data_IF_138218255963
#
_entry.id   IF_138218255963
#
_cell.length_a   1.000
_cell.length_b   1.000
_cell.length_c   1.000
_cell.angle_alpha   90.00
_cell.angle_beta   90.00
_cell.angle_gamma   90.00
#
_symmetry.space_group_name_H-M   'P 1'
#
loop_
_entity.id
_entity.type
_entity.pdbx_description
1 polymer ?
#
# COMPACT_ATOMS: atom_id res chain seq x y z
N UNK A 1 -70.18 64.69 -134.47
CA UNK A 1 -69.12 64.68 -133.18
C UNK A 1 -68.58 62.63 -133.79
N UNK A 2 -67.36 62.81 -133.21
CA UNK A 2 -66.73 61.56 -133.73
C UNK A 2 -67.05 60.69 -132.57
N UNK A 3 -67.15 59.58 -132.58
CA UNK A 3 -67.82 58.08 -131.93
C UNK A 3 -66.49 57.55 -130.97
N UNK A 4 -65.50 57.50 -130.90
CA UNK A 4 -64.45 57.13 -130.44
C UNK A 4 -63.83 57.59 -129.10
N UNK A 5 -63.80 58.52 -128.26
CA UNK A 5 -63.57 59.06 -127.43
C UNK A 5 -63.62 57.62 -125.71
N UNK A 6 -64.72 57.32 -125.92
CA UNK A 6 -64.65 56.40 -124.30
C UNK A 6 -64.13 55.07 -124.41
N UNK A 7 -64.01 54.46 -126.00
CA UNK A 7 -63.18 53.45 -126.20
C UNK A 7 -61.31 53.88 -125.25
N UNK A 8 -61.10 55.00 -126.38
CA UNK A 8 -60.02 55.49 -125.72
C UNK A 8 -59.31 55.50 -124.41
N UNK A 9 -60.41 55.79 -123.50
CA UNK A 9 -60.26 56.06 -122.43
C UNK A 9 -59.96 54.54 -121.79
N UNK A 10 -61.04 53.55 -122.16
CA UNK A 10 -61.00 52.62 -121.55
C UNK A 10 -59.36 51.63 -121.48
N UNK A 11 -59.24 51.93 -122.81
CA UNK A 11 -57.40 51.54 -123.11
C UNK A 11 -56.50 52.01 -122.59
N UNK A 12 -57.00 53.53 -122.19
CA UNK A 12 -55.73 54.45 -121.34
C UNK A 12 -55.81 53.68 -119.73
N UNK A 13 -57.17 53.55 -118.93
CA UNK A 13 -57.13 53.20 -117.29
C UNK A 13 -56.70 51.72 -117.61
N UNK A 14 -57.04 50.49 -118.61
CA UNK A 14 -56.48 49.88 -118.72
C UNK A 14 -54.88 49.55 -118.52
N UNK A 15 -54.22 50.18 -119.30
CA UNK A 15 -52.56 50.12 -119.61
C UNK A 15 -52.13 51.22 -118.42
N UNK A 16 -52.32 52.38 -117.39
CA UNK A 16 -52.32 52.54 -116.51
C UNK A 16 -52.65 51.74 -115.21
N UNK A 17 -53.44 50.56 -114.67
CA UNK A 17 -53.83 49.89 -113.86
C UNK A 17 -52.72 48.96 -114.62
N UNK A 18 -52.65 48.22 -115.53
CA UNK A 18 -51.31 47.34 -115.79
C UNK A 18 -50.02 48.11 -115.56
N UNK A 19 -49.56 49.09 -115.59
CA UNK A 19 -48.48 49.61 -115.27
C UNK A 19 -48.40 49.69 -113.88
N UNK A 20 -49.39 50.21 -113.10
CA UNK A 20 -49.31 49.92 -111.46
C UNK A 20 -49.20 48.55 -110.65
N UNK A 21 -50.02 47.66 -111.66
CA UNK A 21 -49.63 46.64 -111.27
C UNK A 21 -47.91 45.82 -111.71
N UNK A 22 -47.38 45.96 -112.17
CA UNK A 22 -46.02 45.86 -112.77
C UNK A 22 -45.01 46.43 -111.77
N UNK A 23 -45.18 47.53 -111.36
CA UNK A 23 -44.67 48.71 -110.41
C UNK A 23 -44.91 48.05 -109.38
N UNK A 24 -46.35 47.44 -108.56
CA UNK A 24 -46.23 46.85 -107.20
C UNK A 24 -45.56 45.28 -107.51
N UNK A 25 -45.49 44.48 -108.27
CA UNK A 25 -45.12 43.56 -108.37
C UNK A 25 -43.59 43.41 -108.33
N UNK A 26 -42.89 44.70 -108.88
CA UNK A 26 -41.21 44.73 -108.97
C UNK A 26 -41.21 45.31 -107.71
N UNK A 27 -41.98 46.27 -106.88
CA UNK A 27 -41.70 46.46 -105.34
C UNK A 27 -41.50 45.21 -104.70
N UNK A 28 -42.73 44.27 -104.39
CA UNK A 28 -42.78 43.12 -103.86
C UNK A 28 -41.39 42.03 -104.35
N UNK A 29 -41.13 42.02 -105.51
CA UNK A 29 -40.32 41.10 -105.58
C UNK A 29 -38.85 41.77 -105.15
N UNK A 30 -38.76 42.95 -105.25
CA UNK A 30 -37.21 43.63 -104.31
C UNK A 30 -37.82 43.61 -102.86
N UNK A 31 -38.48 43.34 -102.64
CA UNK A 31 -38.56 43.54 -100.61
C UNK A 31 -38.30 41.73 -100.26
N UNK A 32 -38.88 41.03 -101.52
CA UNK A 32 -38.67 39.31 -100.93
C UNK A 32 -37.31 39.30 -101.10
N UNK A 33 -36.65 39.52 -102.22
CA UNK A 33 -35.09 39.13 -102.25
C UNK A 33 -34.35 39.60 -100.93
N UNK A 34 -34.38 40.76 -100.60
CA UNK A 34 -33.88 41.50 -99.53
C UNK A 34 -34.44 40.87 -98.00
N UNK A 35 -35.22 40.09 -97.80
CA UNK A 35 -36.13 39.16 -97.02
C UNK A 35 -35.14 37.98 -96.32
N UNK A 36 -35.07 37.39 -97.86
CA UNK A 36 -34.41 35.95 -98.56
C UNK A 36 -33.07 35.91 -98.01
N UNK A 37 -31.94 37.20 -98.46
CA UNK A 37 -31.32 37.55 -97.86
C UNK A 37 -30.94 38.10 -96.23
N UNK A 38 -31.29 38.43 -95.44
CA UNK A 38 -31.22 38.47 -94.53
C UNK A 38 -31.50 37.21 -92.79
N UNK A 39 -32.47 36.30 -93.69
CA UNK A 39 -32.23 35.49 -93.29
C UNK A 39 -31.24 34.38 -93.28
N UNK A 40 -30.93 34.32 -94.59
CA UNK A 40 -29.68 33.36 -94.30
C UNK A 40 -28.62 33.52 -93.57
N UNK A 41 -28.57 35.28 -94.06
CA UNK A 41 -26.98 35.58 -93.43
C UNK A 41 -26.98 35.53 -91.39
N UNK A 42 -27.91 35.76 -91.15
CA UNK A 42 -28.82 35.26 -89.37
C UNK A 42 -28.61 34.11 -88.99
N UNK A 43 -28.81 33.00 -89.63
CA UNK A 43 -28.81 31.57 -89.59
C UNK A 43 -27.16 31.16 -89.68
N UNK A 44 -26.56 31.81 -90.54
CA UNK A 44 -24.80 31.58 -90.53
C UNK A 44 -24.32 32.30 -89.61
N UNK A 45 -24.68 33.55 -89.16
CA UNK A 45 -24.01 34.17 -87.95
C UNK A 45 -24.67 33.96 -86.81
N UNK A 46 -25.02 32.80 -86.30
CA UNK A 46 -25.00 32.49 -84.75
C UNK A 46 -23.81 32.56 -84.05
N UNK A 47 -23.33 33.55 -83.57
CA UNK A 47 -22.19 32.94 -83.09
C UNK A 47 -22.00 32.31 -81.97
N UNK A 48 -21.55 30.84 -81.88
CA UNK A 48 -21.25 30.62 -80.76
C UNK A 48 -20.18 30.94 -79.72
N UNK A 49 -20.32 31.48 -78.50
CA UNK A 49 -19.17 31.45 -77.82
C UNK A 49 -18.61 30.33 -77.13
N UNK A 50 -17.57 31.22 -78.15
CA UNK A 50 -15.92 30.10 -78.08
C UNK A 50 -15.22 31.10 -77.27
N UNK A 51 -14.48 29.81 -76.08
CA UNK A 51 -13.12 30.38 -75.48
C UNK A 51 -12.26 30.82 -76.24
N UNK A 52 -11.51 31.80 -76.39
CA UNK A 52 -10.27 32.24 -76.97
C UNK A 52 -9.39 31.15 -76.21
N UNK A 53 -8.19 31.57 -77.20
CA UNK A 53 -7.16 31.03 -76.42
C UNK A 53 -6.29 32.01 -75.59
N UNK A 54 -6.31 33.15 -75.74
CA UNK A 54 -5.85 34.00 -74.64
C UNK A 54 -6.89 34.33 -73.01
N UNK A 55 -8.17 33.88 -73.37
CA UNK A 55 -8.74 33.47 -72.16
C UNK A 55 -8.43 32.35 -71.39
N UNK A 56 -8.17 31.32 -72.44
CA UNK A 56 -7.72 30.05 -71.70
C UNK A 56 -5.78 30.41 -71.09
N UNK A 57 -5.12 31.14 -71.84
CA UNK A 57 -3.86 31.69 -71.22
C UNK A 57 -4.26 32.06 -69.48
N UNK A 58 -4.99 33.25 -69.86
CA UNK A 58 -5.06 34.32 -68.65
C UNK A 58 -5.68 33.72 -67.40
N UNK A 59 -6.64 32.56 -68.09
CA UNK A 59 -7.43 31.92 -66.60
C UNK A 59 -6.34 30.96 -66.10
N UNK A 60 -5.07 30.12 -66.93
CA UNK A 60 -4.28 29.48 -66.54
C UNK A 60 -3.29 30.32 -65.99
N UNK A 61 -2.80 31.34 -66.46
CA UNK A 61 -2.08 32.31 -65.26
C UNK A 61 -2.47 32.61 -63.77
N UNK A 62 -3.87 32.56 -64.00
CA UNK A 62 -4.90 32.64 -62.73
C UNK A 62 -4.76 31.66 -62.06
N UNK A 63 -5.25 30.79 -62.34
CA UNK A 63 -4.91 29.48 -62.02
C UNK A 63 -3.70 28.53 -61.34
N UNK A 64 -2.34 29.47 -62.35
CA UNK A 64 -1.42 28.95 -61.60
C UNK A 64 -0.64 29.73 -60.44
N UNK A 65 -1.19 31.13 -60.44
CA UNK A 65 -0.29 32.34 -59.51
C UNK A 65 -1.60 31.74 -58.20
N UNK A 66 -2.80 31.44 -58.55
CA UNK A 66 -3.26 31.18 -57.01
C UNK A 66 -3.84 29.80 -56.79
N UNK A 67 -4.02 28.37 -57.91
CA UNK A 67 -4.26 26.63 -57.34
C UNK A 67 -2.80 26.52 -57.06
N UNK A 68 -1.46 27.02 -57.49
CA UNK A 68 0.18 26.62 -57.33
C UNK A 68 0.02 26.73 -55.55
N UNK A 69 0.27 28.10 -55.12
CA UNK A 69 0.53 28.41 -53.88
C UNK A 69 -0.66 27.80 -52.62
N UNK A 70 -1.94 27.21 -53.06
CA UNK A 70 -2.67 26.56 -52.66
C UNK A 70 -2.47 25.19 -51.88
N UNK A 71 -1.95 24.44 -53.54
CA UNK A 71 -1.69 22.89 -53.62
C UNK A 71 -0.27 23.16 -52.64
N UNK A 72 0.63 23.80 -52.65
CA UNK A 72 1.72 23.99 -52.05
C UNK A 72 1.45 23.68 -50.96
N UNK A 73 0.91 24.78 -50.13
CA UNK A 73 -0.05 25.07 -48.62
C UNK A 73 -0.30 23.50 -48.25
N UNK A 74 -1.16 22.51 -48.96
CA UNK A 74 -1.65 21.48 -48.88
C UNK A 74 -1.16 20.08 -48.91
N UNK A 75 0.52 20.38 -49.65
CA UNK A 75 1.50 19.59 -49.63
C UNK A 75 2.05 19.74 -48.27
N UNK A 76 2.39 20.73 -47.66
CA UNK A 76 3.23 20.87 -46.61
C UNK A 76 2.41 20.36 -45.21
N UNK A 77 0.94 20.93 -45.72
CA UNK A 77 0.27 20.41 -44.36
C UNK A 77 -0.25 18.92 -44.39
N UNK A 78 -0.21 18.04 -45.51
CA UNK A 78 -0.24 16.65 -45.60
C UNK A 78 0.97 15.82 -45.22
N UNK A 79 2.36 16.75 -45.22
CA UNK A 79 3.66 16.28 -44.73
C UNK A 79 4.06 16.52 -42.87
N UNK A 80 3.89 17.55 -42.81
CA UNK A 80 3.51 17.90 -41.06
C UNK A 80 2.29 16.74 -40.77
N UNK A 81 1.35 16.57 -40.98
CA UNK A 81 0.58 15.14 -40.73
C UNK A 81 1.47 13.88 -40.49
N UNK A 82 2.02 13.82 -42.01
CA UNK A 82 2.60 12.60 -41.59
C UNK A 82 3.85 12.48 -40.71
N UNK A 83 4.31 13.35 -40.55
CA UNK A 83 5.58 13.53 -39.66
C UNK A 83 4.94 13.49 -37.90
N UNK A 84 3.79 14.10 -38.18
CA UNK A 84 3.11 13.71 -36.52
C UNK A 84 2.13 12.00 -36.68
N UNK A 85 2.19 11.70 -37.32
CA UNK A 85 1.91 10.45 -37.53
C UNK A 85 2.80 9.02 -37.20
N UNK A 86 3.48 9.65 -37.74
CA UNK A 86 5.72 8.72 -37.54
C UNK A 86 5.44 8.91 -36.36
N UNK A 87 5.64 10.15 -35.60
CA UNK A 87 6.23 10.03 -34.03
C UNK A 87 5.36 9.65 -33.25
N UNK A 88 3.72 9.66 -33.58
CA UNK A 88 3.27 8.61 -32.88
C UNK A 88 3.49 7.44 -33.04
N UNK A 89 3.11 6.87 -33.99
CA UNK A 89 3.79 5.47 -34.05
C UNK A 89 4.86 4.86 -33.32
N UNK A 90 5.89 5.79 -33.58
CA UNK A 90 7.00 5.42 -32.50
C UNK A 90 6.86 5.47 -31.19
N UNK A 91 6.11 6.54 -30.89
CA UNK A 91 5.53 6.43 -29.05
C UNK A 91 4.86 5.03 -28.79
N UNK A 92 4.01 4.91 -30.07
CA UNK A 92 3.24 3.57 -29.17
C UNK A 92 4.15 2.16 -29.21
N UNK A 93 4.84 2.29 -30.74
CA UNK A 93 5.73 1.10 -30.61
C UNK A 93 6.91 0.90 -29.23
N UNK A 94 7.37 2.29 -28.31
CA UNK A 94 8.01 2.32 -27.40
C UNK A 94 6.82 1.93 -26.40
N UNK A 95 5.62 2.58 -26.18
CA UNK A 95 4.86 2.02 -25.00
C UNK A 95 4.55 0.38 -25.23
N UNK A 96 4.20 0.16 -26.43
CA UNK A 96 3.65 -1.48 -26.00
C UNK A 96 4.97 -2.44 -25.70
N UNK A 97 6.77 -1.98 -26.09
CA UNK A 97 7.70 -2.48 -25.48
C UNK A 97 7.75 -2.34 -24.17
N UNK A 98 7.46 -1.16 -23.69
CA UNK A 98 8.06 -1.03 -22.01
C UNK A 98 6.93 -1.89 -21.57
N UNK A 99 5.51 -1.89 -22.03
CA UNK A 99 3.96 -2.59 -21.13
C UNK A 99 4.57 -3.97 -21.24
N UNK A 100 5.26 -4.71 -22.32
CA UNK A 100 5.33 -6.11 -22.56
C UNK A 100 7.09 -6.55 -21.89
N UNK A 101 7.70 -5.42 -21.83
CA UNK A 101 8.81 -5.74 -20.64
C UNK A 101 8.73 -6.03 -19.12
N UNK A 102 7.49 -5.34 -18.73
CA UNK A 102 6.53 -5.12 -17.05
C UNK A 102 6.24 -6.20 -17.22
N UNK A 103 5.32 -6.69 -17.93
CA UNK A 103 4.61 -8.07 -17.95
C UNK A 103 5.96 -9.07 -18.14
N UNK A 104 6.80 -9.37 -18.70
CA UNK A 104 8.34 -10.17 -18.33
C UNK A 104 8.28 -10.17 -16.77
N UNK A 105 8.65 -9.11 -16.52
CA UNK A 105 8.97 -8.67 -14.76
C UNK A 105 8.34 -9.25 -13.72
N UNK A 106 6.94 -9.23 -14.38
CA UNK A 106 5.78 -9.74 -13.38
C UNK A 106 5.41 -10.87 -13.21
N UNK A 107 5.74 -11.62 -14.80
CA UNK A 107 5.53 -13.19 -14.57
C UNK A 107 6.85 -13.76 -13.64
N UNK A 108 8.21 -13.43 -14.28
CA UNK A 108 9.38 -13.86 -13.28
C UNK A 108 8.72 -13.87 -11.56
N UNK A 109 8.47 -12.39 -11.25
CA UNK A 109 8.02 -12.30 -9.94
C UNK A 109 7.18 -13.72 -9.28
N UNK A 110 5.86 -13.60 -10.86
CA UNK A 110 4.76 -14.54 -10.20
C UNK A 110 5.72 -15.88 -9.98
N UNK A 111 6.05 -16.57 -11.06
CA UNK A 111 7.06 -17.62 -10.66
C UNK A 111 8.07 -17.63 -9.77
N UNK A 112 8.69 -16.69 -9.18
CA UNK A 112 9.34 -16.43 -8.03
C UNK A 112 8.48 -16.57 -6.57
N UNK A 113 7.13 -16.24 -6.66
CA UNK A 113 6.11 -16.72 -5.57
C UNK A 113 5.87 -17.74 -5.95
N UNK A 114 5.54 -18.22 -6.69
CA UNK A 114 4.83 -20.23 -7.11
C UNK A 114 5.92 -20.82 -6.63
N UNK A 115 6.76 -20.99 -6.40
CA UNK A 115 8.46 -21.44 -5.94
C UNK A 115 8.41 -21.86 -4.49
N UNK A 116 8.33 -20.02 -3.93
CA UNK A 116 8.14 -20.17 -2.60
C UNK A 116 7.37 -20.72 -1.65
N UNK A 117 5.76 -20.37 -2.45
CA UNK A 117 4.52 -20.66 -1.82
C UNK A 117 4.87 -22.12 -1.86
N UNK A 118 5.25 -23.13 -3.14
CA UNK A 118 5.31 -24.56 -2.74
C UNK A 118 6.83 -24.78 -1.70
N UNK A 119 7.33 -24.09 -1.50
CA UNK A 119 9.06 -24.82 -0.44
C UNK A 119 7.87 -24.75 0.17
N UNK A 120 7.13 -23.32 1.31
CA UNK A 120 6.80 -23.53 2.48
C UNK A 120 5.83 -24.19 2.74
N UNK A 121 4.88 -24.67 1.82
CA UNK A 121 4.14 -25.69 1.79
C UNK A 121 4.33 -27.00 2.01
N UNK A 122 5.64 -27.53 1.23
CA UNK A 122 6.18 -28.89 1.54
C UNK A 122 7.26 -28.97 3.27
N UNK A 123 7.31 -27.71 3.71
CA UNK A 123 7.78 -27.28 5.17
C UNK A 123 6.66 -26.98 6.21
N UNK A 124 5.35 -27.02 5.79
CA UNK A 124 4.21 -27.07 6.77
C UNK A 124 4.38 -28.59 6.33
N UNK A 125 3.96 -29.37 5.48
CA UNK A 125 3.76 -30.79 5.49
C UNK A 125 4.87 -31.59 6.38
N UNK A 126 5.78 -31.14 6.43
CA UNK A 126 6.90 -31.96 7.42
C UNK A 126 7.02 -31.26 8.56
N UNK A 127 6.26 -30.23 9.14
CA UNK A 127 6.31 -29.68 10.36
C UNK A 127 4.76 -30.82 11.07
N UNK A 128 3.72 -30.82 9.93
CA UNK A 128 2.85 -31.34 10.22
C UNK A 128 3.31 -33.56 10.70
N UNK A 129 4.00 -33.40 9.76
CA UNK A 129 4.57 -34.82 10.18
C UNK A 129 5.24 -35.28 11.53
N UNK A 130 5.69 -34.37 11.89
CA UNK A 130 6.38 -34.16 13.09
C UNK A 130 5.70 -33.60 14.11
N UNK A 131 4.64 -33.05 13.86
CA UNK A 131 3.91 -32.95 15.26
C UNK A 131 3.04 -34.16 15.55
N UNK A 132 2.48 -34.85 14.46
CA UNK A 132 1.79 -36.15 14.54
C UNK A 132 2.78 -37.20 15.29
N UNK A 133 3.87 -37.60 14.80
CA UNK A 133 5.14 -38.07 15.45
C UNK A 133 5.02 -37.54 16.87
N UNK A 134 5.14 -36.33 17.37
CA UNK A 134 5.88 -35.48 18.76
C UNK A 134 4.06 -36.68 19.33
N UNK A 135 2.93 -36.28 18.67
CA UNK A 135 1.46 -36.50 19.74
C UNK A 135 1.63 -37.96 19.59
N UNK A 136 2.06 -38.52 18.95
CA UNK A 136 2.16 -40.00 19.58
C UNK A 136 3.05 -40.79 20.31
N UNK A 137 4.27 -39.83 20.43
CA UNK A 137 5.25 -40.34 21.65
C UNK A 137 4.35 -39.92 22.66
N UNK A 138 4.02 -38.75 22.93
CA UNK A 138 3.07 -38.06 24.05
C UNK A 138 2.44 -39.69 24.99
N UNK A 139 1.15 -39.60 23.34
CA UNK A 139 0.49 -40.63 23.80
C UNK A 139 0.99 -41.92 24.53
N UNK A 140 2.61 -42.40 24.08
CA UNK A 140 2.90 -43.81 24.38
C UNK A 140 3.80 -42.92 25.84
N UNK A 141 3.96 -42.62 26.36
CA UNK A 141 4.54 -41.92 27.43
C UNK A 141 3.35 -41.74 28.40
N UNK A 142 2.14 -41.03 27.86
CA UNK A 142 0.88 -41.34 29.09
C UNK A 142 0.24 -42.57 29.62
N UNK A 143 0.59 -43.58 28.22
CA UNK A 143 0.30 -44.59 28.51
C UNK A 143 1.30 -45.57 29.67
N UNK A 144 2.77 -44.89 29.49
CA UNK A 144 3.47 -46.02 30.28
C UNK A 144 3.12 -45.41 31.85
N UNK A 145 3.01 -43.76 32.03
CA UNK A 145 2.79 -43.41 33.14
C UNK A 145 1.48 -44.41 34.03
N UNK A 146 1.03 -44.09 33.01
CA UNK A 146 -0.99 -45.01 34.21
C UNK A 146 -0.15 -46.24 34.09
N UNK A 147 0.63 -46.79 33.34
CA UNK A 147 0.86 -48.29 33.90
C UNK A 147 1.92 -48.24 34.76
N UNK A 148 2.96 -47.43 35.46
CA UNK A 148 3.62 -47.18 36.13
C UNK A 148 2.78 -46.63 37.24
N UNK A 149 2.01 -45.80 37.41
CA UNK A 149 1.05 -45.25 38.34
C UNK A 149 0.38 -46.66 39.12
N UNK A 150 -0.16 -47.56 38.41
CA UNK A 150 -1.07 -48.47 38.36
C UNK A 150 -0.05 -49.67 39.32
N UNK A 151 1.20 -49.62 38.97
CA UNK A 151 2.63 -50.25 39.87
C UNK A 151 3.02 -50.02 41.20
N UNK A 152 2.59 -48.80 40.98
CA UNK A 152 2.91 -48.13 42.19
C UNK A 152 1.90 -48.15 43.07
N UNK A 153 0.41 -47.83 42.79
CA UNK A 153 -0.75 -48.31 43.93
C UNK A 153 -0.94 -49.66 44.19
N UNK A 154 -0.56 -50.61 43.25
CA UNK A 154 -0.20 -52.14 43.52
C UNK A 154 0.99 -52.42 44.32
N UNK A 155 1.84 -51.90 44.76
CA UNK A 155 3.27 -51.94 45.90
C UNK A 155 2.44 -51.59 46.66
N UNK A 156 2.13 -49.87 46.73
CA UNK A 156 1.59 -49.68 48.13
C UNK A 156 0.71 -50.30 48.95
N UNK A 157 -0.59 -50.96 48.09
CA UNK A 157 -1.20 -52.09 49.05
C UNK A 157 -0.62 -53.16 49.58
N UNK A 158 0.31 -53.67 48.56
CA UNK A 158 1.15 -54.80 49.27
C UNK A 158 2.43 -54.55 50.77
N UNK A 159 2.35 -53.03 51.16
CA UNK A 159 3.74 -52.76 52.20
C UNK A 159 3.40 -52.99 53.25
N UNK A 160 1.54 -52.75 53.83
CA UNK A 160 1.14 -52.94 55.04
C UNK A 160 1.82 -52.55 56.45
N UNK A 161 2.86 -54.15 56.35
CA UNK A 161 3.45 -54.85 57.52
C UNK A 161 4.81 -54.54 57.32
N UNK A 162 5.49 -53.26 56.02
CA UNK A 162 6.76 -52.80 56.66
C UNK A 162 7.39 -51.75 56.84
N UNK A 163 6.23 -50.67 57.84
CA UNK A 163 5.88 -49.81 57.80
C UNK A 163 7.24 -48.95 58.41
N UNK A 164 8.09 -49.65 59.17
CA UNK A 164 9.29 -49.08 59.96
C UNK A 164 10.50 -49.38 59.54
N UNK A 165 10.59 -50.18 58.42
CA UNK A 165 11.96 -50.08 56.95
C UNK A 165 11.35 -49.21 56.42
N UNK A 166 10.19 -49.03 55.20
CA UNK A 166 10.38 -48.16 54.47
C UNK A 166 10.30 -46.90 55.40
N UNK A 167 9.77 -46.07 56.81
CA UNK A 167 9.88 -44.88 57.06
C UNK A 167 11.47 -44.95 57.14
N UNK A 168 12.47 -45.79 57.95
CA UNK A 168 14.05 -45.13 57.64
C UNK A 168 14.42 -45.05 56.61
N UNK A 169 14.30 -45.87 55.62
CA UNK A 169 14.59 -45.57 54.22
C UNK A 169 13.98 -44.49 53.35
N UNK A 170 13.02 -43.79 53.68
CA UNK A 170 12.12 -42.48 53.65
C UNK A 170 12.57 -41.41 54.07
N UNK A 171 12.87 -41.41 55.53
CA UNK A 171 13.87 -40.78 55.98
C UNK A 171 15.43 -40.57 55.62
N UNK A 172 16.41 -41.21 54.81
CA UNK A 172 17.24 -41.37 54.41
C UNK A 172 17.23 -40.89 53.04
N UNK A 173 16.19 -41.14 52.46
CA UNK A 173 15.62 -40.57 51.09
C UNK A 173 15.73 -39.12 51.10
N UNK A 174 14.73 -38.53 51.62
CA UNK A 174 14.29 -37.16 52.73
C UNK A 174 15.82 -36.57 52.66
N UNK A 175 16.84 -36.90 53.22
CA UNK A 175 18.13 -36.46 53.61
C UNK A 175 18.98 -36.33 52.66
N UNK A 176 19.01 -37.68 51.45
CA UNK A 176 19.37 -37.22 50.28
C UNK A 176 18.77 -36.12 49.54
N UNK A 177 17.92 -36.10 49.78
CA UNK A 177 16.69 -35.27 48.44
C UNK A 177 17.21 -33.33 49.33
N UNK A 178 17.01 -33.57 50.56
CA UNK A 178 17.34 -32.37 51.95
C UNK A 178 19.20 -31.89 51.16
N UNK A 179 19.93 -32.43 51.05
CA UNK A 179 21.53 -32.45 50.86
C UNK A 179 21.46 -32.35 49.28
N UNK A 180 20.68 -32.81 48.19
CA UNK A 180 20.59 -32.16 46.50
C UNK A 180 19.86 -31.05 46.71
N UNK A 181 18.83 -30.92 47.32
CA UNK A 181 17.93 -29.08 47.67
C UNK A 181 19.03 -28.29 48.11
N UNK A 182 20.16 -28.57 49.37
CA UNK A 182 21.08 -27.18 49.59
C UNK A 182 21.92 -27.01 48.59
N UNK A 183 22.31 -28.23 47.71
CA UNK A 183 23.42 -27.94 46.81
C UNK A 183 22.11 -27.77 45.21
N UNK A 184 20.90 -27.91 44.95
CA UNK A 184 20.28 -27.07 44.10
C UNK A 184 20.01 -25.41 44.91
N UNK A 185 20.12 -25.25 46.07
CA UNK A 185 19.82 -24.08 46.27
C UNK A 185 21.13 -23.14 45.98
N UNK A 186 22.08 -23.55 46.51
CA UNK A 186 23.55 -23.05 46.14
C UNK A 186 23.64 -22.73 44.91
N UNK A 187 23.22 -24.07 43.90
CA UNK A 187 23.75 -23.61 42.09
C UNK A 187 22.55 -22.87 41.88
N UNK A 188 21.63 -22.35 42.59
CA UNK A 188 20.18 -21.05 42.07
C UNK A 188 20.83 -19.84 42.51
N UNK A 189 21.57 -20.13 43.99
CA UNK A 189 22.39 -18.52 43.93
C UNK A 189 23.47 -18.04 43.56
N UNK A 190 24.31 -19.26 42.70
CA UNK A 190 25.59 -19.16 41.88
C UNK A 190 24.23 -18.52 40.10
N UNK A 191 23.00 -19.16 40.08
CA UNK A 191 22.47 -18.48 38.45
C UNK A 191 21.69 -17.04 39.20
N UNK A 192 21.52 -17.09 40.22
CA UNK A 192 20.69 -15.84 40.70
C UNK A 192 21.49 -14.69 40.97
N UNK A 193 22.79 -14.89 40.72
CA UNK A 193 23.98 -14.16 40.24
C UNK A 193 24.24 -13.55 39.03
N UNK A 194 23.76 -14.20 38.26
CA UNK A 194 23.41 -14.33 36.77
C UNK A 194 22.00 -14.00 36.28
N UNK A 195 20.70 -12.87 36.95
CA UNK A 195 19.81 -12.63 35.72
C UNK A 195 20.37 -12.85 34.44
N UNK A 196 19.64 -13.54 33.11
CA UNK A 196 19.88 -13.04 32.19
C UNK A 196 19.13 -11.38 32.05
N UNK A 197 20.00 -10.24 32.41
CA UNK A 197 20.16 -8.93 32.51
C UNK A 197 19.55 -8.53 31.22
N UNK A 198 18.63 -8.38 31.04
CA UNK A 198 18.15 -7.99 29.57
C UNK A 198 18.57 -6.88 28.95
N UNK A 199 19.48 -6.02 30.59
CA UNK A 199 20.19 -4.51 29.66
C UNK A 199 21.82 -5.37 29.36
N UNK A 200 22.04 -6.64 29.84
CA UNK A 200 23.39 -7.25 29.90
C UNK A 200 22.98 -7.08 27.76
N UNK A 201 22.25 -8.26 27.54
CA UNK A 201 21.96 -8.62 26.68
C UNK A 201 21.46 -7.53 25.44
N UNK A 202 20.93 -6.58 26.03
CA UNK A 202 20.71 -5.40 25.19
C UNK A 202 21.84 -4.52 24.77
N UNK A 203 22.76 -4.43 25.63
CA UNK A 203 24.60 -4.03 26.04
C UNK A 203 25.07 -4.96 25.00
N UNK A 204 25.42 -5.69 24.82
CA UNK A 204 26.07 -6.84 23.83
C UNK A 204 25.43 -7.08 22.82
N UNK A 205 24.09 -6.63 22.56
CA UNK A 205 23.78 -6.49 21.23
C UNK A 205 23.99 -5.21 20.38
N UNK A 206 23.85 -4.24 21.31
CA UNK A 206 24.77 -2.72 21.34
C UNK A 206 26.06 -2.66 20.44
N UNK A 207 26.86 -3.54 21.19
CA UNK A 207 27.78 -3.48 20.92
C UNK A 207 28.32 -4.67 19.76
N UNK A 208 27.53 -5.71 19.78
CA UNK A 208 28.16 -6.21 18.46
C UNK A 208 27.47 -5.25 17.70
N UNK A 209 26.17 -4.91 17.51
CA UNK A 209 25.65 -3.81 16.60
C UNK A 209 26.94 -2.64 16.21
N UNK A 210 27.52 -2.43 17.25
CA UNK A 210 29.02 -1.29 17.25
C UNK A 210 29.62 -1.97 16.52
N UNK A 211 30.39 -3.45 16.85
CA UNK A 211 31.18 -3.81 16.61
C UNK A 211 31.20 -4.49 14.97
N UNK A 212 30.03 -4.59 14.59
CA UNK A 212 29.49 -5.10 13.20
C UNK A 212 29.75 -3.70 12.41
N UNK A 213 29.15 -2.41 12.39
CA UNK A 213 29.38 -1.07 11.99
C UNK A 213 30.80 -0.79 12.07
N UNK A 214 31.45 -0.72 12.72
CA UNK A 214 32.97 -0.71 13.20
C UNK A 214 33.70 -1.59 12.34
N UNK A 215 33.24 -2.65 12.37
CA UNK A 215 34.11 -3.74 11.01
C UNK A 215 33.75 -3.76 9.61
N UNK A 216 32.47 -3.27 9.58
CA UNK A 216 32.09 -3.38 7.91
C UNK A 216 32.53 -1.98 7.39
N UNK A 217 33.37 -0.90 8.08
CA UNK A 217 34.08 -0.11 7.18
C UNK A 217 35.14 -0.58 6.24
N UNK A 218 36.08 -1.98 6.11
CA UNK A 218 36.84 -1.98 5.11
C UNK A 218 36.95 -3.60 5.12
N UNK A 219 35.84 -4.49 4.51
CA UNK A 219 35.72 -5.38 3.93
C UNK A 219 34.23 -5.77 3.39
N UNK A 220 33.00 -5.47 3.60
CA UNK A 220 31.74 -5.49 3.13
C UNK A 220 31.35 -4.81 2.14
N UNK A 221 30.97 -4.57 0.69
CA UNK A 221 29.91 -3.84 0.18
C UNK A 221 28.95 -3.34 0.70
N UNK A 222 28.34 -1.77 0.61
CA UNK A 222 27.94 -0.80 1.14
C UNK A 222 26.34 -1.85 1.48
N UNK A 223 25.73 -2.82 0.53
CA UNK A 223 24.53 -3.07 0.48
C UNK A 223 23.87 -4.16 1.39
N UNK A 224 24.85 -4.76 1.98
CA UNK A 224 25.22 -6.03 3.05
C UNK A 224 24.47 -5.15 4.41
N UNK A 225 25.72 -4.07 4.81
CA UNK A 225 25.65 -3.87 5.67
C UNK A 225 23.85 -2.71 5.87
N UNK A 226 23.38 -2.46 4.86
CA UNK A 226 22.59 -1.97 4.89
C UNK A 226 21.17 -2.32 4.84
N UNK A 227 21.04 -4.10 4.33
CA UNK A 227 20.54 -5.01 4.66
C UNK A 227 20.00 -5.38 6.17
N UNK A 228 21.41 -5.75 6.64
CA UNK A 228 22.01 -6.38 7.72
C UNK A 228 20.71 -5.39 8.81
N UNK A 229 21.23 -3.90 8.57
CA UNK A 229 20.25 -2.85 9.34
C UNK A 229 18.83 -3.04 9.09
N UNK A 230 18.46 -3.32 8.60
CA UNK A 230 16.91 -3.10 7.52
C UNK A 230 16.19 -4.57 8.25
N UNK A 231 16.82 -5.57 8.30
CA UNK A 231 16.59 -6.66 8.91
C UNK A 231 16.96 -7.10 10.35
N UNK A 232 17.23 -5.93 11.13
CA UNK A 232 17.48 -5.72 12.49
C UNK A 232 16.64 -4.47 12.92
N UNK A 233 15.98 -3.88 12.02
CA UNK A 233 14.79 -2.76 12.62
C UNK A 233 13.49 -3.60 12.46
N UNK A 234 13.32 -4.61 11.43
CA UNK A 234 12.00 -5.31 10.89
C UNK A 234 11.94 -6.58 12.21
N UNK A 235 13.16 -7.21 12.69
CA UNK A 235 12.89 -8.07 13.70
C UNK A 235 12.21 -6.72 15.34
N UNK A 236 12.70 -6.08 15.20
CA UNK A 236 12.44 -5.26 16.51
C UNK A 236 11.13 -4.62 15.79
N UNK A 237 11.28 -3.74 15.14
CA UNK A 237 9.57 -3.20 14.60
C UNK A 237 8.31 -4.47 14.99
N UNK A 238 8.73 -5.69 14.25
CA UNK A 238 7.57 -6.86 14.01
C UNK A 238 7.38 -7.53 14.97
N UNK A 239 8.76 -8.19 15.42
CA UNK A 239 8.88 -9.18 16.65
C UNK A 239 8.64 -9.00 18.16
N UNK A 240 9.54 -7.57 18.63
CA UNK A 240 10.27 -6.96 19.85
C UNK A 240 9.19 -5.79 20.05
N UNK A 241 8.51 -5.18 19.30
CA UNK A 241 7.56 -3.97 19.78
C UNK A 241 6.67 -4.13 20.02
N UNK A 242 5.52 -5.27 19.16
CA UNK A 242 4.64 -5.84 19.28
C UNK A 242 4.46 -6.41 21.53
N UNK A 243 5.23 -7.25 21.40
CA UNK A 243 5.71 -7.81 22.52
C UNK A 243 6.28 -7.00 23.76
N UNK A 244 6.75 -5.97 23.33
CA UNK A 244 6.71 -4.59 24.91
C UNK A 244 5.87 -4.37 25.06
N UNK A 245 4.91 -3.89 23.63
CA UNK A 245 3.35 -3.44 23.79
C UNK A 245 2.92 -3.78 24.40
N UNK A 246 2.33 -5.28 24.48
CA UNK A 246 1.26 -6.08 24.88
C UNK A 246 1.80 -6.56 25.99
N UNK A 247 2.69 -6.73 26.58
CA UNK A 247 3.53 -6.22 27.83
C UNK A 247 3.08 -4.94 28.53
N UNK A 248 3.48 -3.82 28.48
CA UNK A 248 3.11 -2.87 28.62
C UNK A 248 1.34 -2.60 28.93
N UNK A 249 1.11 -2.97 28.15
CA UNK A 249 -0.38 -2.91 28.06
C UNK A 249 -1.40 -4.01 29.35
N UNK A 250 -0.41 -5.14 29.38
CA UNK A 250 -0.99 -6.23 30.53
C UNK A 250 -0.54 -5.34 31.70
N UNK A 251 0.43 -4.75 31.65
CA UNK A 251 0.94 -4.10 32.97
C UNK A 251 -0.13 -3.48 33.32
N UNK A 252 -0.66 -2.67 32.46
CA UNK A 252 -1.57 -0.96 32.34
C UNK A 252 -2.83 -2.10 33.09
N UNK A 253 -3.05 -2.85 32.09
CA UNK A 253 -4.48 -3.65 33.12
C UNK A 253 -4.55 -3.98 33.46
N UNK A 254 -3.78 -4.60 34.69
CA UNK A 254 -3.40 -5.33 35.42
C UNK A 254 -3.55 -4.36 36.56
N UNK A 255 -3.07 -3.35 36.59
CA UNK A 255 -2.84 -2.07 37.53
C UNK A 255 -4.00 -1.07 37.84
N UNK A 256 -4.65 -0.99 36.49
CA UNK A 256 -5.96 -0.71 36.52
C UNK A 256 -7.31 -1.63 36.66
N UNK A 257 -6.95 -2.89 36.91
CA UNK A 257 -7.69 -3.83 37.93
C UNK A 257 -7.35 -3.78 39.02
N UNK A 258 -6.46 -3.98 39.54
CA UNK A 258 -5.84 -3.48 40.98
C UNK A 258 -6.39 -2.27 41.85
N UNK A 259 -6.30 -1.41 41.28
CA UNK A 259 -6.68 -0.28 41.52
C UNK A 259 -8.62 0.08 41.71
N UNK A 260 -8.90 -0.56 40.57
CA UNK A 260 -10.64 -0.86 40.97
C UNK A 260 -10.78 -2.14 41.89
N UNK A 261 -9.93 -2.45 42.24
CA UNK A 261 -10.43 -3.95 43.55
C UNK A 261 -10.25 -3.00 44.84
N UNK A 262 -9.19 -2.44 44.82
CA UNK A 262 -8.82 -1.35 46.05
C UNK A 262 -9.93 -0.39 46.26
N UNK A 263 -10.04 0.18 44.95
CA UNK A 263 -11.14 1.54 45.78
C UNK A 263 -12.52 0.77 45.79
N UNK A 264 -12.72 -0.51 45.60
CA UNK A 264 -13.83 -1.32 46.05
C UNK A 264 -13.96 -1.65 47.46
N UNK A 265 -12.79 -1.85 47.97
CA UNK A 265 -12.07 -2.19 49.45
C UNK A 265 -12.51 -1.30 50.24
N UNK A 266 -12.19 0.00 49.92
CA UNK A 266 -11.21 0.70 50.88
C UNK A 266 -11.53 2.07 49.78
N UNK A 267 -13.13 2.56 50.23
CA UNK A 267 -13.77 3.39 49.77
C UNK A 267 -13.46 4.75 50.19
N UNK A 268 -12.74 5.21 50.99
CA UNK A 268 -12.16 6.81 51.96
C UNK A 268 -10.47 6.95 51.52
N UNK A 269 -9.86 5.55 51.32
CA UNK A 269 -8.35 5.51 50.93
C UNK A 269 -8.23 4.93 49.46
N UNK A 270 -8.99 4.64 48.85
CA UNK A 270 -8.46 3.00 47.70
C UNK A 270 -7.78 3.98 46.76
N UNK A 271 -8.37 5.43 46.81
CA UNK A 271 -7.73 5.81 45.81
C UNK A 271 -6.06 6.27 45.88
N UNK A 272 -5.60 6.56 47.27
CA UNK A 272 -3.88 7.44 47.39
C UNK A 272 -3.74 5.73 47.59
N UNK A 273 -4.25 4.57 48.24
CA UNK A 273 -3.52 3.07 48.49
C UNK A 273 -3.33 2.99 47.05
N UNK A 274 -3.92 2.58 46.01
CA UNK A 274 -3.70 2.41 44.48
C UNK A 274 -2.48 3.22 43.88
N UNK A 275 -2.51 4.37 44.22
CA UNK A 275 -1.95 4.97 43.40
C UNK A 275 -0.47 4.69 44.14
N UNK A 276 -0.27 5.00 45.35
CA UNK A 276 0.93 4.69 46.08
C UNK A 276 1.24 3.19 45.31
N UNK A 277 0.79 1.83 45.33
CA UNK A 277 1.08 0.42 44.56
C UNK A 277 0.74 0.88 43.33
N UNK A 278 0.75 1.46 42.64
CA UNK A 278 1.24 1.84 41.05
C UNK A 278 2.08 2.26 40.74
N UNK A 279 2.66 3.51 41.33
CA UNK A 279 3.80 3.97 41.60
C UNK A 279 5.25 2.90 42.12
N UNK A 280 4.74 2.63 43.74
CA UNK A 280 5.98 1.26 43.77
C UNK A 280 5.92 0.02 42.30
N UNK A 281 5.10 -0.31 41.95
CA UNK A 281 5.18 -1.36 41.12
C UNK A 281 5.97 -1.12 39.39
N UNK A 282 5.66 0.45 39.66
CA UNK A 282 6.32 0.66 38.12
C UNK A 282 7.66 1.08 38.68
N UNK A 283 8.05 0.52 39.56
CA UNK A 283 9.48 0.84 39.51
C UNK A 283 10.04 -0.42 40.27
N UNK A 284 9.22 -1.29 40.00
CA UNK A 284 9.73 -3.49 40.32
C UNK A 284 11.07 -3.59 40.86
N UNK A 285 12.20 -3.03 40.89
CA UNK A 285 13.37 -3.98 42.27
C UNK A 285 13.82 -2.61 42.73
N UNK A 286 13.38 -1.26 42.88
CA UNK A 286 14.36 -0.64 43.80
C UNK A 286 13.37 -0.36 45.21
N UNK A 287 14.62 -0.22 46.00
CA UNK A 287 14.24 0.87 47.38
C UNK A 287 13.88 1.95 46.85
N UNK A 288 12.70 2.29 46.87
CA UNK A 288 12.59 4.00 46.49
C UNK A 288 12.35 5.13 47.29
N UNK A 289 13.36 6.38 47.46
CA UNK A 289 13.21 7.31 48.47
C UNK A 289 12.22 8.11 48.99
N UNK A 290 11.41 7.88 50.22
CA UNK A 290 10.26 8.72 50.74
C UNK A 290 9.89 9.92 49.88
N UNK A 291 11.24 10.45 50.12
CA UNK A 291 10.66 11.98 49.84
C UNK A 291 10.49 11.84 48.00
N UNK A 292 10.98 10.55 47.45
CA UNK A 292 10.28 10.97 45.58
C UNK A 292 8.97 10.33 45.67
N UNK A 293 8.61 9.70 46.82
CA UNK A 293 6.90 8.82 46.50
C UNK A 293 6.04 10.34 47.12
N UNK A 294 6.99 11.01 48.24
CA UNK A 294 6.30 12.13 48.87
C UNK A 294 6.10 13.04 48.45
N UNK A 295 7.07 13.92 47.35
CA UNK A 295 6.91 14.74 46.18
C UNK A 295 5.74 14.54 45.45
N UNK A 296 5.50 13.65 44.70
CA UNK A 296 4.74 13.55 43.53
C UNK A 296 3.27 12.51 44.08
N UNK A 297 3.06 12.31 45.67
CA UNK A 297 2.12 11.86 46.06
C UNK A 297 0.92 13.46 47.04
N UNK A 298 1.83 14.44 47.28
CA UNK A 298 1.51 15.55 48.00
C UNK A 298 0.78 16.68 46.81
N UNK A 299 1.27 15.98 45.51
CA UNK A 299 0.45 16.76 44.43
C UNK A 299 -0.59 16.55 44.60
N UNK A 300 -1.64 15.33 44.82
CA UNK A 300 -3.17 14.95 44.75
C UNK A 300 -3.54 15.11 46.02
N UNK A 301 -3.16 14.42 47.37
CA UNK A 301 -3.42 14.01 47.87
C UNK A 301 -2.80 14.74 49.63
N UNK A 302 -3.96 14.52 50.25
CA UNK A 302 -3.25 15.47 51.79
C UNK A 302 -2.11 14.46 52.41
N UNK A 303 -0.96 15.16 53.11
CA UNK A 303 -0.26 14.56 54.17
C UNK A 303 -0.94 13.10 55.11
N UNK A 304 -2.17 13.54 55.71
CA UNK A 304 -2.50 12.83 56.75
C UNK A 304 -3.36 11.74 55.68
N UNK A 305 -3.56 11.56 54.21
CA UNK A 305 -4.05 10.37 54.01
C UNK A 305 -2.98 9.48 53.20
N UNK A 306 -1.63 9.99 52.71
CA UNK A 306 -0.88 9.87 52.71
C UNK A 306 0.00 8.69 53.78
N UNK A 307 -0.02 9.49 54.75
CA UNK A 307 0.51 8.43 56.23
C UNK A 307 -0.54 7.68 56.41
N UNK A 308 -1.83 7.93 56.52
CA UNK A 308 -2.80 6.76 56.77
C UNK A 308 -2.48 5.52 55.67
N UNK A 309 -2.29 6.01 54.11
CA UNK A 309 -2.06 4.55 53.09
C UNK A 309 -1.08 3.96 53.07
N UNK A 310 0.33 4.30 53.48
CA UNK A 310 1.42 3.63 54.24
C UNK A 310 1.38 3.49 55.65
N UNK A 311 0.71 3.59 56.62
CA UNK A 311 0.60 2.78 57.84
C UNK A 311 -0.61 1.69 57.28
N UNK A 312 -1.48 1.77 56.60
CA UNK A 312 -2.40 0.53 56.19
C UNK A 312 -1.53 -0.82 55.52
N UNK A 313 -1.01 0.13 53.97
CA UNK A 313 -0.21 -1.01 52.99
C UNK A 313 1.03 -2.01 54.06
N UNK A 314 2.13 -0.67 55.56
CA UNK A 314 2.90 -1.47 56.47
C UNK A 314 2.00 -2.49 57.48
N UNK A 315 0.79 -2.47 57.80
CA UNK A 315 -0.02 -3.13 58.82
C UNK A 315 -0.30 -4.50 57.64
N UNK A 316 -1.02 -4.33 56.48
CA UNK A 316 -1.26 -5.29 55.03
C UNK A 316 -0.57 -6.06 55.11
N UNK A 317 1.27 -6.05 55.73
CA UNK A 317 2.25 -6.67 54.82
C UNK A 317 2.77 -6.57 53.96
N UNK A 318 2.40 -5.11 53.30
CA UNK A 318 2.38 -5.39 51.68
C UNK A 318 3.92 -4.55 51.42
N UNK A 319 4.51 -3.54 52.34
CA UNK A 319 4.87 -2.78 52.04
C UNK A 319 6.27 -2.69 53.08
N UNK A 320 7.68 -2.75 52.64
CA UNK A 320 8.80 -2.74 53.54
C UNK A 320 9.05 -1.40 53.57
N UNK A 321 9.76 -0.65 54.79
CA UNK A 321 9.85 0.53 55.64
C UNK A 321 11.77 0.07 55.59
N UNK A 322 12.71 0.57 55.16
CA UNK A 322 13.79 0.43 55.56
C UNK A 322 14.48 2.24 55.90
N UNK A 323 14.94 2.21 56.87
CA UNK A 323 15.36 3.82 58.03
C UNK A 323 17.47 3.43 58.00
N UNK A 324 17.58 4.08 56.91
CA UNK A 324 19.34 4.87 57.18
C UNK A 324 19.74 6.01 58.19
N UNK A 325 20.69 6.05 58.25
CA UNK A 325 20.47 7.69 59.47
C UNK A 325 20.83 8.68 58.74
N UNK A 326 19.80 8.41 57.10
CA UNK A 326 20.24 10.03 56.63
C UNK A 326 18.88 9.91 55.39
N UNK A 327 18.69 8.79 55.02
CA UNK A 327 17.46 8.47 54.35
C UNK A 327 16.22 7.21 54.57
N UNK A 328 15.32 7.53 54.79
CA UNK A 328 13.84 6.75 54.37
C UNK A 328 13.82 5.98 53.20
N UNK A 329 13.71 4.55 52.68
CA UNK A 329 13.17 3.91 51.63
C UNK A 329 12.01 3.23 51.85
N UNK A 330 11.22 2.86 50.50
CA UNK A 330 10.19 1.86 50.68
C UNK A 330 10.36 1.44 50.03
N UNK A 331 9.55 0.04 49.92
CA UNK A 331 9.68 -1.36 48.67
C UNK A 331 8.05 -1.79 49.02
N UNK A 332 7.75 -2.84 47.96
CA UNK A 332 6.73 -3.63 47.78
C UNK A 332 7.36 -4.90 48.18
N UNK A 333 7.05 -5.86 48.98
CA UNK A 333 7.11 -6.91 49.83
C UNK A 333 7.07 -8.09 48.96
N UNK A 334 6.54 -7.75 47.84
CA UNK A 334 5.98 -8.93 46.92
C UNK A 334 7.58 -9.52 46.14
N UNK A 335 8.59 -8.38 46.06
CA UNK A 335 9.66 -8.52 45.99
C UNK A 335 10.81 -8.42 46.84
N UNK A 336 11.06 -9.70 47.96
CA UNK A 336 11.47 -9.64 48.97
C UNK A 336 13.57 -9.58 47.78
N UNK A 337 13.90 -8.29 48.58
CA UNK A 337 15.20 -7.96 48.64
C UNK A 337 16.06 -9.09 49.50
N UNK A 338 16.83 -10.12 49.08
CA UNK A 338 17.51 -11.03 49.58
C UNK A 338 18.10 -9.93 50.50
N UNK A 339 18.21 -10.56 51.68
CA UNK A 339 18.61 -10.23 53.04
C UNK A 339 20.61 -10.02 53.42
#
# INVERSE_FOLDING_TARGET
>A
MPPFQPLENCTHTLNEINSMLALSNNSLSGALNELGAKSIVSAINKKHDITTLEKVEETQDLMSKQAIPFLYKQVDQLETILDKESLLEEQSAKEYKSQYSRLIEQDKHVNSLSLKIKNMKLELEEMQASFLEIQSSISLKDKNINLLQKQIDEKHDASVENVEVEKISKIKELQDRLSSYKTYQNSKSQLLQNPMNTDRLLSDIKNLTSNIKNKTSSTLKDNDSERISIVLDNLFQTVINPYIKTSEQHKINKHRYLSRMIKLFFPDQGECLADVIVFLTSKMVARVPFEELEVIMLEKYSNEELVSSLEFLKRANILSVFETDFEMFISLKLVNPVE
#
